data_IF_991703760696
#
_entry.id   IF_991703760696
#
_cell.length_a   1.000
_cell.length_b   1.000
_cell.length_c   1.000
_cell.angle_alpha   90.00
_cell.angle_beta   90.00
_cell.angle_gamma   90.00
#
_symmetry.space_group_name_H-M   'P 1'
#
loop_
_entity.id
_entity.type
_entity.pdbx_description
1 polymer ?
#
# COMPACT_ATOMS: atom_id res chain seq x y z
N UNK A 1 -4.95 -17.70 -4.82
CA UNK A 1 -5.15 -16.61 -6.31
C UNK A 1 -3.50 -16.01 -6.05
N UNK A 2 -2.37 -15.91 -6.75
CA UNK A 2 -1.92 -15.10 -6.47
C UNK A 2 -2.17 -13.35 -8.03
N UNK A 3 -2.40 -13.09 -7.59
CA UNK A 3 -2.32 -11.49 -8.00
C UNK A 3 -0.77 -11.08 -8.58
N UNK A 4 -0.19 -11.66 -9.38
CA UNK A 4 0.97 -10.90 -10.17
C UNK A 4 0.31 -9.36 -10.71
N UNK A 5 0.75 -8.40 -9.84
CA UNK A 5 0.74 -7.22 -10.50
C UNK A 5 1.69 -7.17 -11.55
N UNK A 6 1.86 -7.16 -12.74
CA UNK A 6 2.68 -6.43 -13.96
C UNK A 6 3.21 -5.15 -14.11
N UNK A 7 4.30 -5.49 -13.15
CA UNK A 7 4.87 -3.88 -12.80
C UNK A 7 5.62 -3.63 -14.36
N UNK A 8 5.24 -3.37 -15.36
CA UNK A 8 5.87 -2.69 -16.61
C UNK A 8 5.29 -1.23 -16.54
N UNK A 9 6.75 -0.56 -16.46
CA UNK A 9 6.72 1.17 -16.12
C UNK A 9 7.34 1.13 -17.11
N UNK A 10 6.50 2.00 -18.29
CA UNK A 10 7.34 1.97 -19.60
C UNK A 10 7.83 4.05 -19.37
N UNK A 11 9.38 3.86 -19.67
CA UNK A 11 9.85 5.32 -19.85
C UNK A 11 8.78 6.02 -20.65
N UNK A 12 8.31 7.36 -20.02
CA UNK A 12 8.02 8.37 -20.88
C UNK A 12 7.89 9.75 -19.63
N UNK A 13 8.87 11.11 -20.44
CA UNK A 13 8.98 12.17 -19.64
C UNK A 13 7.09 12.95 -19.39
N UNK A 14 6.59 11.88 -19.44
CA UNK A 14 5.24 12.52 -18.79
C UNK A 14 4.54 11.63 -17.66
N UNK A 15 4.39 12.01 -16.41
CA UNK A 15 3.46 11.71 -15.33
C UNK A 15 3.05 10.73 -15.46
N UNK A 16 3.08 9.38 -14.66
CA UNK A 16 2.07 8.23 -14.21
C UNK A 16 2.66 6.70 -14.10
N UNK A 17 2.41 6.52 -12.83
CA UNK A 17 2.62 5.30 -13.10
C UNK A 17 1.54 4.78 -12.27
N UNK A 18 0.39 4.47 -13.16
CA UNK A 18 -1.08 4.56 -12.32
C UNK A 18 -1.55 3.17 -12.77
N UNK A 19 -1.93 2.32 -12.16
CA UNK A 19 -2.62 0.89 -12.65
C UNK A 19 -4.24 1.27 -12.71
N UNK A 20 -4.01 1.35 -14.11
CA UNK A 20 -5.10 1.34 -14.75
C UNK A 20 -6.30 0.56 -14.72
N UNK A 21 -5.79 -0.62 -14.24
CA UNK A 21 -6.51 -1.83 -13.35
C UNK A 21 -6.54 -2.30 -11.84
N UNK A 22 -7.62 -1.50 -11.05
CA UNK A 22 -8.28 -2.04 -9.69
C UNK A 22 -8.07 -3.66 -9.24
N UNK A 23 -7.68 -4.64 -8.74
CA UNK A 23 -7.68 -5.44 -8.41
C UNK A 23 -9.03 -5.39 -7.62
N UNK A 24 -10.50 -5.74 -7.48
CA UNK A 24 -11.18 -5.93 -6.40
C UNK A 24 -11.33 -7.60 -6.22
N UNK A 25 -10.69 -7.80 -4.77
CA UNK A 25 -10.83 -9.53 -4.41
C UNK A 25 -12.28 -9.44 -3.88
N UNK A 26 -12.84 -10.57 -4.09
CA UNK A 26 -14.29 -11.12 -3.99
C UNK A 26 -14.27 -12.26 -2.90
N UNK A 27 -13.55 -13.37 -2.85
CA UNK A 27 -13.08 -14.37 -1.60
C UNK A 27 -12.01 -15.06 -1.93
N UNK A 28 -11.48 -15.53 -0.43
CA UNK A 28 -9.95 -15.98 -0.68
C UNK A 28 -9.63 -16.19 0.48
N UNK A 29 -8.86 -17.45 0.76
CA UNK A 29 -8.65 -17.92 1.87
C UNK A 29 -7.24 -17.67 2.70
N UNK A 30 -6.57 -17.24 1.66
CA UNK A 30 -4.96 -16.77 1.45
C UNK A 30 -5.00 -15.19 1.10
N UNK A 31 -3.93 -14.35 1.42
CA UNK A 31 -3.75 -13.64 0.53
C UNK A 31 -2.14 -13.02 0.53
N UNK A 32 -1.72 -12.93 -0.55
CA UNK A 32 -0.56 -12.54 -1.13
C UNK A 32 -0.48 -11.20 -1.94
N UNK A 33 0.65 -10.56 -1.78
CA UNK A 33 1.24 -9.39 -2.98
C UNK A 33 2.76 -9.79 -2.74
N UNK A 34 3.51 -9.80 -4.08
CA UNK A 34 4.88 -9.41 -3.64
C UNK A 34 5.41 -8.60 -4.97
N UNK A 35 6.43 -7.92 -4.96
CA UNK A 35 6.97 -7.26 -6.49
C UNK A 35 8.31 -7.16 -5.78
N UNK A 36 9.49 -6.70 -6.86
CA UNK A 36 10.63 -5.97 -6.84
C UNK A 36 10.47 -5.27 -8.27
N UNK A 37 11.05 -4.10 -7.42
CA UNK A 37 11.92 -3.25 -8.44
C UNK A 37 12.98 -3.07 -8.53
N UNK A 38 13.77 -2.56 -9.57
CA UNK A 38 14.89 -2.21 -10.16
C UNK A 38 15.21 -0.95 -10.92
N UNK A 39 15.39 0.45 -10.32
CA UNK A 39 15.61 1.32 -11.12
C UNK A 39 16.98 1.83 -10.47
N UNK A 40 17.08 3.39 -10.97
CA UNK A 40 18.69 3.90 -10.48
C UNK A 40 17.34 4.76 -9.53
N UNK A 41 17.02 4.70 -8.63
CA UNK A 41 16.73 6.07 -7.56
C UNK A 41 17.95 6.88 -7.46
N UNK A 42 17.37 8.02 -7.15
CA UNK A 42 18.83 9.20 -7.22
C UNK A 42 19.44 8.58 -5.46
N UNK A 43 20.76 8.96 -5.12
CA UNK A 43 20.52 8.70 -3.26
C UNK A 43 20.04 9.42 -2.70
N UNK A 44 18.82 8.60 -1.80
CA UNK A 44 18.21 9.45 -0.96
C UNK A 44 17.75 8.61 0.14
N UNK A 45 16.82 8.67 1.24
CA UNK A 45 16.07 7.85 1.62
C UNK A 45 14.71 7.79 1.45
N UNK A 46 14.06 6.89 0.90
CA UNK A 46 12.61 6.81 0.48
C UNK A 46 11.42 5.81 0.99
N UNK A 47 10.85 6.28 1.52
CA UNK A 47 9.55 5.24 1.84
C UNK A 47 8.77 4.66 0.90
N UNK A 48 8.51 3.37 1.93
CA UNK A 48 7.50 2.65 0.64
C UNK A 48 6.20 2.11 1.26
N UNK A 49 5.03 2.69 1.08
CA UNK A 49 3.99 2.31 1.32
C UNK A 49 2.60 1.69 0.69
N UNK A 50 1.94 0.92 0.65
CA UNK A 50 0.63 0.01 0.18
C UNK A 50 -0.54 1.12 -0.40
N UNK A 51 -0.96 1.79 -0.91
CA UNK A 51 -2.45 2.29 -1.47
C UNK A 51 -3.45 1.29 -0.88
N UNK A 52 -4.35 0.81 0.05
CA UNK A 52 -5.39 -0.01 -0.03
C UNK A 52 -6.62 0.85 0.29
N UNK A 53 -7.71 0.07 0.02
CA UNK A 53 -9.21 0.36 0.14
C UNK A 53 -9.84 -0.55 0.46
N UNK A 54 -10.50 -0.85 1.97
CA UNK A 54 -11.67 -1.96 2.52
C UNK A 54 -13.26 -0.70 1.30
N UNK A 55 -13.83 -2.35 0.92
CA UNK A 55 -15.07 -1.96 0.15
C UNK A 55 -15.15 -1.88 -0.94
N UNK A 56 -16.72 -1.29 -1.92
CA UNK A 56 -16.86 -1.05 -2.96
C UNK A 56 -17.11 0.25 -3.42
N UNK A 57 -16.90 1.03 -4.31
CA UNK A 57 -17.10 2.24 -4.76
C UNK A 57 -18.57 1.57 -5.65
N UNK A 58 -19.26 2.27 -5.24
CA UNK A 58 -20.53 2.18 -5.74
C UNK A 58 -21.12 3.69 -6.33
N UNK A 59 -22.02 3.75 -7.51
CA UNK A 59 -22.22 5.54 -8.06
C UNK A 59 -24.18 4.72 -7.49
N UNK A 60 -24.74 5.43 -6.30
CA UNK A 60 -25.80 5.18 -6.36
C UNK A 60 -26.73 6.46 -6.24
N UNK A 61 -27.63 6.94 -7.22
CA UNK A 61 -28.26 8.42 -7.79
C UNK A 61 -27.25 9.23 -8.03
N UNK A 62 -26.19 9.59 -9.04
CA UNK A 62 -25.28 10.04 -8.96
C UNK A 62 -24.27 10.50 -7.87
N UNK A 63 -24.60 9.84 -6.60
CA UNK A 63 -23.37 10.14 -5.71
C UNK A 63 -22.51 9.06 -5.14
N UNK A 64 -21.28 9.25 -4.81
CA UNK A 64 -20.16 7.98 -4.65
C UNK A 64 -20.62 7.41 -3.33
N UNK A 65 -20.80 5.69 -3.00
CA UNK A 65 -21.16 5.42 -2.04
C UNK A 65 -20.31 4.08 -2.12
N UNK A 66 -19.72 4.20 -0.68
CA UNK A 66 -19.16 2.84 -0.09
C UNK A 66 -20.01 1.74 0.27
N UNK A 67 -19.70 0.71 -0.18
CA UNK A 67 -20.74 -0.57 0.09
C UNK A 67 -19.96 -1.68 0.76
N UNK A 68 -20.10 -1.87 2.13
CA UNK A 68 -19.33 -3.27 2.68
C UNK A 68 -19.84 -4.30 2.58
N UNK A 69 -21.00 -4.82 2.35
CA UNK A 69 -21.60 -6.32 1.92
C UNK A 69 -21.13 -7.30 1.82
N UNK A 70 -19.98 -7.01 1.38
CA UNK A 70 -18.77 -8.27 0.67
C UNK A 70 -17.04 -8.04 1.76
N UNK A 71 -17.35 -7.11 2.56
CA UNK A 71 -16.00 -7.04 3.54
C UNK A 71 -16.09 -7.73 4.45
N UNK A 72 -15.04 -8.48 4.66
CA UNK A 72 -15.20 -9.61 6.07
C UNK A 72 -13.42 -9.87 5.50
N UNK A 73 -13.30 -10.50 7.09
CA UNK A 73 -11.75 -11.40 7.47
C UNK A 73 -10.74 -10.60 7.76
N UNK A 74 -10.74 -9.48 7.40
CA UNK A 74 -9.66 -8.58 7.57
C UNK A 74 -9.17 -7.99 8.99
N UNK A 75 -10.15 -8.29 9.68
CA UNK A 75 -9.74 -7.30 11.57
C UNK A 75 -9.74 -9.14 12.38
N UNK A 76 -9.62 -10.18 11.50
CA UNK A 76 -9.32 -11.22 12.16
C UNK A 76 -7.77 -11.69 12.55
N UNK A 77 -7.13 -11.06 11.61
CA UNK A 77 -5.48 -11.51 12.08
C UNK A 77 -4.74 -9.97 11.07
N UNK A 78 -3.36 -10.07 11.77
CA UNK A 78 -3.06 -8.88 10.89
C UNK A 78 -2.23 -9.20 9.87
N UNK A 79 -2.40 -8.28 8.31
CA UNK A 79 -1.60 -8.37 7.30
C UNK A 79 -0.37 -8.20 8.15
N UNK A 80 0.78 -8.69 7.29
CA UNK A 80 2.38 -8.70 7.32
C UNK A 80 2.72 -7.87 5.76
N UNK A 81 3.04 -6.67 6.05
CA UNK A 81 4.12 -5.58 5.00
C UNK A 81 5.30 -6.07 5.32
N UNK A 82 5.98 -6.16 4.17
CA UNK A 82 7.33 -6.19 3.93
C UNK A 82 8.70 -5.61 2.86
N UNK A 83 9.22 -4.60 3.38
CA UNK A 83 10.74 -4.56 2.64
C UNK A 83 11.89 -4.86 2.82
N UNK A 84 12.59 -5.36 1.62
CA UNK A 84 13.89 -5.83 1.71
C UNK A 84 14.72 -5.41 0.70
N UNK A 85 15.63 -4.57 0.30
CA UNK A 85 16.78 -4.24 -0.40
C UNK A 85 18.31 -5.21 -0.72
N UNK A 86 18.86 -4.77 -1.95
CA UNK A 86 19.72 -6.03 -2.28
C UNK A 86 20.92 -5.47 -1.28
N UNK A 87 21.21 -4.84 -1.12
CA UNK A 87 22.01 -3.99 0.12
C UNK A 87 21.85 -4.67 1.26
N UNK A 88 20.37 -5.30 1.65
CA UNK A 88 20.44 -6.00 2.63
C UNK A 88 19.59 -5.15 4.09
N UNK A 89 19.20 -3.85 3.65
CA UNK A 89 17.83 -3.10 4.30
C UNK A 89 17.14 -3.97 4.76
N UNK A 90 16.65 -4.16 5.59
CA UNK A 90 14.68 -4.94 6.05
C UNK A 90 13.82 -3.54 6.14
N UNK A 91 12.66 -4.02 6.63
CA UNK A 91 11.41 -3.53 7.39
C UNK A 91 10.38 -4.07 7.25
N UNK A 92 9.45 -4.47 7.95
CA UNK A 92 8.27 -4.70 8.37
C UNK A 92 7.27 -4.45 9.10
N UNK A 93 6.41 -4.17 8.94
CA UNK A 93 5.13 -3.98 9.80
C UNK A 93 3.68 -4.83 10.07
N UNK A 94 3.10 -4.89 10.68
CA UNK A 94 1.74 -5.95 10.80
C UNK A 94 0.64 -5.08 11.78
N UNK A 95 -0.58 -5.00 11.05
CA UNK A 95 -1.67 -4.51 11.37
C UNK A 95 -3.12 -5.17 10.58
N UNK A 96 -4.04 -5.00 11.64
CA UNK A 96 -5.66 -5.49 11.11
C UNK A 96 -6.34 -4.49 9.77
N UNK A 97 -6.59 -4.54 8.48
CA UNK A 97 -6.41 -3.66 7.45
C UNK A 97 -8.21 -3.11 8.64
N UNK A 98 -8.73 -4.07 8.77
CA UNK A 98 -10.29 -3.54 9.32
C UNK A 98 -10.24 -3.16 10.78
N UNK A 99 -9.68 -2.74 11.33
CA UNK A 99 -9.67 -2.05 12.85
C UNK A 99 -10.26 -1.19 13.34
N UNK A 100 -11.28 -1.61 13.86
CA UNK A 100 -12.00 -0.80 14.68
C UNK A 100 -12.01 0.31 16.02
N UNK A 101 -10.83 -0.11 16.24
CA UNK A 101 -10.49 0.80 17.29
C UNK A 101 -10.19 2.55 17.15
N UNK A 102 -10.95 3.31 17.31
CA UNK A 102 -11.59 4.68 17.28
C UNK A 102 -10.03 5.07 17.08
N UNK A 103 -9.92 6.06 15.72
CA UNK A 103 -8.82 7.04 16.24
C UNK A 103 -10.42 8.37 17.45
N UNK A 104 -9.77 7.88 18.76
CA UNK A 104 -10.52 8.95 19.28
C UNK A 104 -10.66 10.75 18.78
N UNK A 105 -10.04 10.62 17.83
CA UNK A 105 -9.32 12.11 17.62
C UNK A 105 -10.46 12.96 16.39
N UNK A 106 -10.64 11.58 15.58
CA UNK A 106 -11.16 12.28 14.17
C UNK A 106 -11.96 10.82 13.93
N UNK A 107 -13.08 10.17 14.82
CA UNK A 107 -14.80 9.52 14.26
C UNK A 107 -14.64 8.78 12.94
N UNK A 108 -13.63 9.17 12.00
CA UNK A 108 -13.57 8.63 10.69
C UNK A 108 -13.44 7.02 10.49
N UNK A 109 -13.92 6.54 10.52
CA UNK A 109 -14.24 4.44 10.22
C UNK A 109 -13.32 5.04 8.85
N UNK A 110 -12.32 4.02 9.21
CA UNK A 110 -11.05 3.12 8.07
C UNK A 110 -11.69 3.07 6.67
N UNK A 111 -12.91 2.59 6.47
CA UNK A 111 -13.56 2.10 5.96
C UNK A 111 -14.11 3.07 4.63
N UNK A 112 -13.75 2.70 3.73
CA UNK A 112 -14.79 3.59 2.44
C UNK A 112 -13.63 4.17 2.13
N UNK A 113 -12.20 4.74 2.66
CA UNK A 113 -11.36 5.58 2.31
C UNK A 113 -9.89 4.83 1.25
N UNK A 114 -9.16 5.58 0.76
CA UNK A 114 -8.24 5.29 0.35
C UNK A 114 -6.70 5.26 1.53
N UNK A 115 -6.50 4.16 1.86
CA UNK A 115 -5.17 4.73 3.03
C UNK A 115 -4.01 3.87 2.71
N UNK A 116 -2.91 4.89 2.92
CA UNK A 116 -1.66 4.54 2.61
C UNK A 116 -0.96 3.85 4.01
N UNK A 117 -0.69 2.72 3.60
CA UNK A 117 0.22 1.44 4.87
C UNK A 117 1.62 1.65 4.66
N UNK A 118 2.17 2.42 5.08
CA UNK A 118 3.93 2.88 5.56
C UNK A 118 3.98 1.65 5.72
N UNK A 119 5.07 0.83 4.97
CA UNK A 119 6.24 -0.16 5.69
C UNK A 119 6.94 0.27 6.46
N UNK A 120 8.28 1.12 5.77
CA UNK A 120 8.85 1.37 6.25
C UNK A 120 9.85 2.38 4.93
N UNK A 121 11.25 2.75 6.00
CA UNK A 121 12.40 3.46 5.05
C UNK A 121 13.57 2.45 4.46
N UNK A 122 13.67 3.17 3.38
CA UNK A 122 15.24 2.41 3.33
C UNK A 122 16.18 3.63 2.28
N UNK A 123 17.46 3.04 2.42
CA UNK A 123 18.42 4.31 1.86
C UNK A 123 18.68 3.98 0.69
N UNK A 124 18.82 4.68 -0.28
CA UNK A 124 19.70 4.16 -1.62
C UNK A 124 21.03 5.23 -1.61
N UNK A 125 21.59 4.67 -2.19
CA UNK A 125 23.24 5.14 -2.18
C UNK A 125 23.70 5.43 -3.57
N UNK A 126 24.37 6.43 -4.01
CA UNK A 126 25.12 6.56 -5.00
C UNK A 126 25.82 5.33 -5.82
N UNK A 127 26.11 3.82 -4.86
CA UNK A 127 26.65 3.17 -5.48
C UNK A 127 26.16 2.16 -6.45
N UNK A 128 26.88 1.65 -7.79
CA UNK A 128 26.77 0.39 -8.47
C UNK A 128 26.71 -0.75 -7.35
N UNK A 129 25.77 -1.67 -7.72
CA UNK A 129 24.70 -1.73 -8.53
C UNK A 129 23.16 -1.11 -8.00
N UNK A 130 22.56 -0.66 -9.33
CA UNK A 130 21.47 -0.02 -8.77
C UNK A 130 20.54 -0.80 -8.19
N UNK A 131 19.92 -0.32 -6.91
CA UNK A 131 19.25 -0.52 -5.67
C UNK A 131 17.58 -1.81 -6.22
N UNK A 132 18.11 -2.64 -5.61
CA UNK A 132 17.05 -3.70 -6.14
C UNK A 132 16.12 -3.72 -4.72
N UNK A 133 14.56 -3.14 -4.97
CA UNK A 133 13.87 -3.00 -3.57
C UNK A 133 12.61 -4.52 -3.83
N UNK A 134 12.61 -5.11 -2.71
CA UNK A 134 11.34 -6.01 -2.78
C UNK A 134 10.38 -5.63 -1.79
N UNK A 135 9.25 -6.13 -2.12
CA UNK A 135 8.42 -5.86 -1.35
C UNK A 135 6.56 -6.93 -1.47
N UNK A 136 6.66 -6.90 -0.18
CA UNK A 136 5.17 -8.26 -0.23
C UNK A 136 4.58 -7.50 0.90
N UNK A 137 2.89 -8.01 0.91
CA UNK A 137 2.29 -7.79 1.54
C UNK A 137 1.09 -9.20 1.98
N UNK A 138 1.17 -9.78 2.91
CA UNK A 138 0.92 -11.07 3.05
C UNK A 138 -0.03 -10.79 4.24
N UNK A 139 -1.34 -12.09 4.28
CA UNK A 139 -2.12 -12.70 5.26
C UNK A 139 -2.35 -14.14 4.85
N UNK A 140 -2.04 -14.93 5.62
CA UNK A 140 -1.98 -16.15 5.53
C UNK A 140 -2.93 -16.79 6.80
N UNK A 141 -3.89 -16.98 6.90
CA UNK A 141 -5.23 -17.40 7.81
C UNK A 141 -6.06 -18.04 7.09
N UNK A 142 -5.83 -19.45 6.99
CA UNK A 142 -7.08 -20.50 6.22
C UNK A 142 -8.46 -20.77 6.87
N UNK A 143 -8.35 -19.84 8.43
CA UNK A 143 -9.28 -20.18 9.22
C UNK A 143 -10.77 -18.95 8.61
N UNK A 144 -10.78 -18.80 7.95
CA UNK A 144 -11.81 -17.49 7.49
C UNK A 144 -11.47 -16.76 6.50
N UNK A 145 -12.73 -16.67 5.43
CA UNK A 145 -12.75 -16.68 4.39
C UNK A 145 -12.61 -14.91 4.05
N UNK A 146 -12.30 -14.17 3.31
CA UNK A 146 -11.48 -12.44 2.79
C UNK A 146 -12.25 -12.11 2.00
N UNK A 147 -12.85 -10.67 1.82
CA UNK A 147 -13.16 -10.17 1.09
C UNK A 147 -13.57 -8.80 0.91
N UNK A 148 -13.16 -7.95 -0.72
CA UNK A 148 -13.83 -6.57 -0.11
C UNK A 148 -12.26 -5.87 0.00
N UNK A 149 -11.30 -6.12 -0.59
CA UNK A 149 -10.01 -5.25 -0.13
C UNK A 149 -9.67 -4.97 -2.02
N UNK A 150 -9.49 -3.86 -2.14
CA UNK A 150 -8.80 -3.23 -3.07
C UNK A 150 -7.14 -2.91 -3.01
N UNK A 151 -6.33 -3.48 -3.64
CA UNK A 151 -4.98 -2.99 -3.76
C UNK A 151 -4.91 -2.34 -5.42
N UNK A 152 -4.55 -0.54 -5.08
CA UNK A 152 -4.02 0.20 -6.07
C UNK A 152 -3.28 0.06 -6.57
N UNK A 153 -1.81 0.79 -5.58
CA UNK A 153 -0.49 1.16 -5.71
C UNK A 153 0.29 0.61 -5.12
N UNK A 154 1.71 0.68 -5.29
CA UNK A 154 2.96 0.76 -4.16
C UNK A 154 3.16 1.89 -4.26
N UNK A 155 3.63 2.74 -3.48
CA UNK A 155 4.48 4.34 -3.61
C UNK A 155 5.86 3.84 -2.86
N UNK A 156 6.81 4.51 -3.53
CA UNK A 156 8.13 4.77 -3.46
C UNK A 156 8.68 6.49 -3.64
N UNK A 157 8.42 7.23 -2.57
CA UNK A 157 8.54 8.38 -2.50
C UNK A 157 9.73 8.95 -1.52
N UNK A 158 10.66 9.71 -1.99
CA UNK A 158 11.59 10.48 -1.11
C UNK A 158 11.00 10.81 -0.07
N UNK A 159 11.44 10.49 1.66
CA UNK A 159 10.94 10.54 2.88
C UNK A 159 10.46 12.37 3.22
N UNK A 160 11.50 12.85 2.68
CA UNK A 160 11.30 14.51 2.92
C UNK A 160 10.31 14.96 1.77
N UNK A 161 9.82 14.89 1.34
CA UNK A 161 8.31 14.78 0.09
C UNK A 161 7.40 14.81 0.79
N UNK A 162 7.26 13.28 1.77
CA UNK A 162 6.50 12.80 3.28
C UNK A 162 6.14 14.42 4.58
N UNK A 163 7.26 14.38 4.48
CA UNK A 163 7.02 15.54 5.81
C UNK A 163 5.90 17.22 5.18
N UNK A 164 5.62 17.06 6.39
CA UNK A 164 4.24 18.44 6.50
C UNK A 164 6.06 19.13 6.31
N UNK A 165 5.77 20.43 5.32
CA UNK A 165 6.07 21.23 5.20
C UNK A 165 5.67 22.42 6.72
N UNK A 166 6.59 22.30 7.58
CA UNK A 166 6.67 23.28 8.67
C UNK A 166 6.33 24.57 7.87
N UNK A 167 5.25 25.03 7.86
CA UNK A 167 4.92 26.43 7.28
C UNK A 167 5.93 27.42 8.15
N UNK A 168 6.90 27.58 7.62
CA UNK A 168 8.46 28.81 8.53
C UNK A 168 7.12 30.30 8.60
N UNK A 169 7.50 30.56 9.54
CA UNK A 169 6.80 31.54 10.38
C UNK A 169 7.64 32.59 10.24
N UNK A 170 8.11 33.37 8.79
CA UNK A 170 8.71 34.33 9.03
C UNK A 170 8.01 35.42 10.00
N UNK A 171 9.17 36.11 11.02
CA UNK A 171 8.85 36.68 12.39
C UNK A 171 10.05 37.79 10.64
#
# INVERSE_FOLDING_TARGET
MVVFLDTSLVHSSEVQPWFHIVAYLQQIWWFEVDGAVKFPFPADIYTLSFRLHLGRFCKRLGRRVCTFEHTHGWDIKPVRFKLSTSDGQEASCECCLDDTEHDETNGNHKRGCWIDYKVGEFVVSDSEPAAEVRFSMKQIDCTHSKGGLCVDSVFIIPSDLRKPKRKGVFK
#
